data_IF_117344681357
#
_entry.id   IF_117344681357
#
_cell.length_a   1.000
_cell.length_b   1.000
_cell.length_c   1.000
_cell.angle_alpha   90.00
_cell.angle_beta   90.00
_cell.angle_gamma   90.00
#
_symmetry.space_group_name_H-M   'P 1'
#
loop_
_entity.id
_entity.type
_entity.pdbx_description
1 polymer ?
#
# COMPACT_ATOMS: atom_id res chain seq x y z
N UNK A 1 48.06 22.63 16.72
CA UNK A 1 48.14 21.39 17.25
C UNK A 1 46.72 20.46 16.56
N UNK A 2 46.61 19.66 15.86
CA UNK A 2 45.35 18.57 15.64
C UNK A 2 44.44 18.75 16.95
N UNK A 3 42.96 18.10 16.96
CA UNK A 3 42.31 16.93 16.55
C UNK A 3 40.77 17.66 15.80
N UNK A 4 40.16 17.54 15.00
CA UNK A 4 39.69 15.85 14.57
C UNK A 4 38.69 15.04 15.33
N UNK A 5 37.38 15.28 14.94
CA UNK A 5 36.34 14.73 15.47
C UNK A 5 34.85 15.00 15.41
N UNK A 6 33.81 14.76 14.78
CA UNK A 6 33.64 13.59 14.05
C UNK A 6 31.83 13.74 13.48
N UNK A 7 31.44 13.80 12.28
CA UNK A 7 31.20 12.90 11.51
C UNK A 7 29.62 12.68 11.33
N UNK A 8 28.67 12.91 10.38
CA UNK A 8 27.97 12.28 10.25
C UNK A 8 26.43 12.56 10.10
N UNK A 9 25.69 14.01 9.38
CA UNK A 9 24.18 14.37 9.16
C UNK A 9 23.81 14.19 7.52
N UNK A 10 24.61 13.09 6.92
CA UNK A 10 24.45 13.27 5.83
C UNK A 10 24.95 11.71 4.89
N UNK A 11 23.69 10.91 5.44
CA UNK A 11 23.85 9.99 4.23
C UNK A 11 22.47 8.89 4.94
N UNK A 12 21.97 8.09 3.84
CA UNK A 12 20.69 7.86 3.79
C UNK A 12 19.29 9.29 3.55
N UNK A 13 19.54 9.68 2.11
CA UNK A 13 18.78 8.33 1.21
C UNK A 13 19.29 8.69 -0.13
N UNK A 14 20.44 8.56 -0.60
CA UNK A 14 20.89 8.79 -2.18
C UNK A 14 21.81 7.42 -2.56
N UNK A 15 21.12 6.42 -2.55
CA UNK A 15 21.80 4.95 -3.04
C UNK A 15 20.72 4.04 -3.68
N UNK A 16 20.39 4.18 -4.55
CA UNK A 16 20.37 3.26 -5.57
C UNK A 16 19.61 3.54 -7.14
N UNK A 17 20.92 4.02 -7.61
CA UNK A 17 21.39 4.49 -9.21
C UNK A 17 22.28 3.34 -9.43
N UNK A 18 21.65 2.21 -10.22
CA UNK A 18 23.13 2.27 -11.47
C UNK A 18 22.13 0.11 -11.54
N UNK A 19 21.32 -0.42 -12.90
CA UNK A 19 21.31 -1.20 -13.68
C UNK A 19 21.52 -0.59 -15.04
N UNK A 20 22.95 -0.98 -15.30
CA UNK A 20 23.07 -1.05 -16.55
C UNK A 20 22.67 -0.99 -18.00
N UNK A 21 23.00 -0.37 -18.91
CA UNK A 21 22.36 -0.80 -20.34
C UNK A 21 23.35 -1.56 -21.02
N UNK A 22 22.73 -2.42 -22.22
CA UNK A 22 23.69 -3.17 -23.21
C UNK A 22 22.70 -2.81 -24.09
N UNK A 23 22.93 -3.06 -25.68
CA UNK A 23 22.11 -2.59 -26.95
C UNK A 23 22.36 -4.21 -27.79
N UNK A 24 21.68 -4.40 -28.27
CA UNK A 24 21.81 -5.68 -29.92
C UNK A 24 21.38 -6.96 -29.90
N UNK A 25 20.58 -6.92 -30.67
CA UNK A 25 19.73 -7.53 -31.67
C UNK A 25 20.13 -8.74 -31.62
N UNK A 26 19.23 -10.50 -31.55
CA UNK A 26 19.23 -11.25 -33.18
C UNK A 26 17.65 -12.14 -32.92
N UNK A 27 17.30 -11.63 -33.95
CA UNK A 27 15.48 -12.43 -34.13
C UNK A 27 15.73 -14.19 -34.17
N UNK A 28 14.94 -14.82 -33.60
CA UNK A 28 13.97 -15.77 -34.91
C UNK A 28 12.75 -16.62 -33.59
N UNK A 29 11.62 -16.70 -34.14
CA UNK A 29 10.27 -17.25 -33.92
C UNK A 29 10.32 -18.27 -32.76
N UNK A 30 9.54 -18.01 -32.07
CA UNK A 30 8.55 -19.30 -31.85
C UNK A 30 7.28 -18.56 -31.32
N UNK A 31 6.23 -19.00 -32.30
CA UNK A 31 5.07 -19.15 -31.17
C UNK A 31 4.29 -18.00 -31.00
N UNK A 32 2.82 -17.71 -31.57
CA UNK A 32 2.20 -16.92 -30.80
C UNK A 32 1.10 -17.72 -29.11
N UNK A 33 1.88 -16.88 -28.33
CA UNK A 33 1.33 -16.82 -26.83
C UNK A 33 0.49 -15.76 -27.33
N UNK A 34 -1.03 -15.59 -27.62
CA UNK A 34 -1.56 -14.69 -27.32
C UNK A 34 -1.18 -14.33 -26.20
N UNK A 35 -1.06 -13.33 -25.66
CA UNK A 35 -1.12 -12.44 -24.11
C UNK A 35 -2.75 -12.18 -23.69
N UNK A 36 -3.68 -13.10 -23.63
CA UNK A 36 -4.96 -13.13 -22.59
C UNK A 36 -4.42 -12.60 -21.18
N UNK A 37 -3.14 -11.19 -20.89
CA UNK A 37 -3.24 -11.02 -20.04
C UNK A 37 -4.21 -10.43 -19.12
N UNK A 38 -5.17 -10.96 -18.48
CA UNK A 38 -6.09 -10.47 -17.72
C UNK A 38 -4.95 -11.68 -16.78
N UNK A 39 -4.66 -10.84 -16.01
CA UNK A 39 -3.86 -11.37 -14.67
C UNK A 39 -4.46 -11.59 -13.47
N UNK A 40 -4.46 -12.81 -13.19
CA UNK A 40 -5.13 -13.30 -12.52
C UNK A 40 -4.88 -13.16 -11.15
N UNK A 41 -5.88 -11.62 -11.16
CA UNK A 41 -5.93 -10.80 -9.46
C UNK A 41 -6.22 -11.50 -8.28
N UNK A 42 -5.10 -12.17 -7.62
CA UNK A 42 -5.34 -12.64 -6.15
C UNK A 42 -6.24 -11.62 -5.48
N UNK A 43 -7.68 -11.71 -5.67
CA UNK A 43 -8.56 -10.80 -4.94
C UNK A 43 -8.68 -11.17 -3.82
N UNK A 44 -8.36 -12.15 -3.22
CA UNK A 44 -7.95 -12.63 -1.78
C UNK A 44 -6.96 -12.08 -0.75
N UNK A 45 -5.72 -11.99 -1.11
CA UNK A 45 -4.73 -11.48 -1.17
C UNK A 45 -4.84 -9.51 -1.12
N UNK A 46 -5.78 -8.98 -2.12
CA UNK A 46 -6.46 -7.39 -1.77
C UNK A 46 -7.03 -7.28 -0.82
N UNK A 47 -7.69 -8.62 -0.42
CA UNK A 47 -8.73 -8.05 0.42
C UNK A 47 -7.98 -8.23 2.26
N UNK A 48 -6.82 -8.87 2.33
CA UNK A 48 -6.06 -8.89 3.45
C UNK A 48 -5.48 -8.21 3.35
N UNK A 49 -4.41 -7.48 2.73
CA UNK A 49 -3.75 -6.22 2.02
C UNK A 49 -4.61 -5.13 2.81
N UNK A 50 -5.48 -4.87 2.44
CA UNK A 50 -6.50 -4.16 2.92
C UNK A 50 -6.83 -3.86 4.20
N UNK A 51 -7.34 -5.24 4.77
CA UNK A 51 -7.69 -5.32 6.61
C UNK A 51 -6.33 -5.01 6.95
N UNK A 52 -4.70 -5.20 6.97
CA UNK A 52 -4.05 -5.16 6.87
C UNK A 52 -3.30 -3.48 7.62
N UNK A 53 -3.84 -2.88 6.36
CA UNK A 53 -3.90 -1.88 6.77
C UNK A 53 -5.19 -0.84 7.06
N UNK A 54 -6.20 -1.34 7.66
CA UNK A 54 -6.98 -1.12 8.28
C UNK A 54 -6.19 -1.05 10.35
N UNK A 55 -5.65 -2.64 10.44
CA UNK A 55 -4.87 -2.40 11.36
C UNK A 55 -3.63 -1.65 12.15
N UNK A 56 -2.84 -1.14 10.69
CA UNK A 56 -2.05 -0.34 10.59
C UNK A 56 -2.50 0.72 11.37
N UNK A 57 -3.21 1.41 10.72
CA UNK A 57 -4.02 2.56 10.84
C UNK A 57 -4.86 2.53 12.48
N UNK A 58 -5.13 2.13 12.82
CA UNK A 58 -5.49 1.69 14.42
C UNK A 58 -4.62 1.84 15.27
N UNK A 59 -3.49 1.15 15.06
CA UNK A 59 -2.48 1.19 15.67
C UNK A 59 -1.54 2.68 15.97
N UNK A 60 -1.70 3.49 14.54
CA UNK A 60 -1.08 4.97 14.36
C UNK A 60 -2.12 5.89 15.36
N UNK A 61 -3.34 5.68 15.16
CA UNK A 61 -4.49 6.30 16.33
C UNK A 61 -4.31 5.82 17.60
N UNK A 62 -3.55 4.97 17.93
CA UNK A 62 -3.83 4.59 19.33
C UNK A 62 -2.63 5.18 19.87
N UNK A 63 -1.17 5.50 18.55
CA UNK A 63 -0.09 6.08 19.12
C UNK A 63 -0.45 7.59 19.36
N UNK A 64 -1.52 8.34 18.48
CA UNK A 64 -1.79 9.90 18.55
C UNK A 64 -2.48 10.00 19.84
N UNK A 65 -3.14 9.23 20.65
CA UNK A 65 -3.65 9.32 21.47
C UNK A 65 -2.87 9.42 22.70
N UNK A 66 -2.01 8.25 22.78
CA UNK A 66 -1.26 8.00 23.77
C UNK A 66 -0.01 9.28 23.84
N UNK A 67 -0.04 9.68 22.64
CA UNK A 67 1.38 10.71 22.65
C UNK A 67 0.55 12.16 23.10
N UNK A 68 -0.54 12.02 22.97
CA UNK A 68 -1.36 13.43 23.88
C UNK A 68 -1.56 13.14 25.34
N UNK A 69 -1.92 11.70 25.89
CA UNK A 69 -1.92 11.29 27.15
C UNK A 69 -0.68 11.55 28.12
N UNK A 70 0.36 11.99 27.73
CA UNK A 70 1.53 11.71 28.32
C UNK A 70 1.86 13.08 28.38
N UNK A 71 1.29 14.14 27.58
CA UNK A 71 1.53 15.91 27.59
C UNK A 71 1.08 16.74 29.32
N UNK A 72 2.02 17.21 29.99
CA UNK A 72 1.13 17.66 30.73
C UNK A 72 0.20 18.79 30.61
N UNK A 73 -0.52 18.95 31.15
CA UNK A 73 -2.43 19.77 31.26
C UNK A 73 -1.67 20.83 30.63
N UNK A 74 -0.56 21.79 31.47
CA UNK A 74 -0.06 22.79 31.04
C UNK A 74 0.22 23.08 29.49
N UNK A 75 0.48 22.14 29.16
CA UNK A 75 1.24 22.03 27.98
C UNK A 75 0.29 22.40 26.95
N UNK A 76 -1.07 22.69 26.90
CA UNK A 76 -1.98 22.27 26.51
C UNK A 76 -2.79 24.16 26.60
N UNK A 77 -2.29 24.84 27.44
CA UNK A 77 -2.65 26.52 27.47
C UNK A 77 -2.16 27.22 27.48
N UNK A 78 -2.08 27.36 25.88
CA UNK A 78 -1.26 28.57 24.81
C UNK A 78 -1.92 28.26 23.46
N UNK A 79 -1.21 29.24 22.96
CA UNK A 79 -1.71 28.78 21.46
C UNK A 79 -0.79 28.12 20.36
N UNK A 80 0.39 27.29 20.74
CA UNK A 80 1.22 26.44 20.57
C UNK A 80 0.32 25.16 20.97
N UNK A 81 -0.40 25.15 22.45
CA UNK A 81 -0.77 24.04 22.79
C UNK A 81 -2.61 23.57 22.38
N UNK A 82 -3.06 24.89 21.58
CA UNK A 82 -4.01 24.64 20.72
C UNK A 82 -3.79 24.18 19.68
N UNK A 83 -2.65 24.41 18.48
CA UNK A 83 -2.33 24.19 18.02
C UNK A 83 -1.79 22.44 17.55
N UNK A 84 -1.71 22.33 18.76
CA UNK A 84 -1.03 20.60 19.04
C UNK A 84 -1.92 19.58 18.83
N UNK A 85 -3.41 20.20 19.61
CA UNK A 85 -4.29 19.71 19.74
C UNK A 85 -5.05 19.21 18.08
N UNK A 86 -5.38 20.57 17.54
CA UNK A 86 -6.28 20.36 16.92
C UNK A 86 -5.09 19.71 15.37
N UNK A 87 -3.68 19.51 15.44
CA UNK A 87 -2.85 18.76 14.11
C UNK A 87 -3.45 17.23 14.64
N UNK A 88 -3.35 16.97 16.12
CA UNK A 88 -3.61 15.66 16.28
C UNK A 88 -4.93 15.50 15.82
N UNK A 89 -6.03 15.89 16.52
CA UNK A 89 -7.66 15.25 15.82
C UNK A 89 -7.27 15.39 14.43
N UNK A 90 -6.77 16.54 13.70
CA UNK A 90 -6.77 16.20 12.11
C UNK A 90 -5.75 14.69 11.94
N UNK A 91 -4.87 14.41 12.40
CA UNK A 91 -4.46 13.12 12.66
C UNK A 91 -5.24 11.92 12.36
N UNK A 92 -6.01 12.24 13.52
CA UNK A 92 -6.87 11.24 13.55
C UNK A 92 -7.91 10.87 12.83
N UNK A 93 -8.59 12.16 12.19
CA UNK A 93 -9.57 11.81 11.26
C UNK A 93 -8.86 11.32 10.10
N UNK A 94 -7.88 11.50 9.96
CA UNK A 94 -7.31 11.53 8.43
C UNK A 94 -7.38 10.02 8.22
N UNK A 95 -7.08 9.29 9.45
CA UNK A 95 -6.28 7.99 9.64
C UNK A 95 -7.73 6.92 9.57
N UNK A 96 -9.27 7.71 10.36
CA UNK A 96 -10.45 7.13 10.28
C UNK A 96 -11.09 7.32 8.83
N UNK A 97 -10.84 8.08 7.98
CA UNK A 97 -10.86 7.97 6.79
C UNK A 97 -10.75 6.74 5.88
N UNK A 98 -9.49 7.03 6.24
CA UNK A 98 -8.28 5.96 5.45
C UNK A 98 -9.10 4.45 5.86
N UNK A 99 -9.41 4.60 7.36
CA UNK A 99 -10.35 2.93 7.64
C UNK A 99 -10.86 2.88 6.60
N UNK A 100 -12.10 3.92 6.88
CA UNK A 100 -13.52 3.33 5.85
C UNK A 100 -13.12 3.17 4.54
N UNK A 101 -11.94 3.76 3.51
CA UNK A 101 -11.74 3.65 2.22
C UNK A 101 -11.09 1.91 2.47
N UNK A 102 -10.00 1.59 2.93
CA UNK A 102 -9.88 0.27 3.06
C UNK A 102 -10.77 -0.45 3.87
N UNK A 103 -11.58 -0.69 4.17
CA UNK A 103 -12.77 -1.61 4.47
C UNK A 103 -13.40 -1.80 3.13
N UNK A 104 -13.93 -0.59 2.29
CA UNK A 104 -14.50 -0.57 1.49
C UNK A 104 -13.73 -1.51 0.03
N UNK A 105 -12.84 -1.30 -0.02
CA UNK A 105 -11.61 -1.87 -0.81
C UNK A 105 -11.47 -3.46 -0.42
N UNK A 106 -11.50 -3.77 0.91
CA UNK A 106 -11.39 -5.58 1.16
C UNK A 106 -12.73 -6.04 1.19
N UNK A 107 -13.64 -5.30 1.64
CA UNK A 107 -15.38 -5.44 1.50
C UNK A 107 -15.35 -5.91 -0.48
N UNK A 108 -14.90 -5.15 -1.42
CA UNK A 108 -15.08 -5.21 -2.33
C UNK A 108 -14.50 -6.42 -3.18
N UNK A 109 -12.96 -6.57 -2.65
CA UNK A 109 -12.00 -7.68 -3.24
C UNK A 109 -12.47 -8.82 -2.90
N UNK A 110 -13.16 -8.79 -1.37
CA UNK A 110 -13.53 -10.06 -0.89
C UNK A 110 -15.45 -10.80 -1.57
N UNK A 111 -15.71 -9.79 -1.86
CA UNK A 111 -17.06 -10.09 -2.96
C UNK A 111 -16.80 -10.47 -4.53
N UNK A 112 -15.29 -10.09 -4.83
CA UNK A 112 -15.28 -10.52 -6.06
C UNK A 112 -14.69 -11.65 -6.26
N UNK A 113 -14.13 -11.95 -4.78
CA UNK A 113 -13.12 -13.29 -4.74
C UNK A 113 -14.50 -14.36 -4.46
N UNK A 114 -15.48 -14.27 -4.04
CA UNK A 114 -16.24 -14.81 -3.78
C UNK A 114 -17.10 -15.37 -5.27
N UNK A 115 -17.47 -14.09 -6.02
CA UNK A 115 -18.06 -14.06 -7.05
C UNK A 115 -17.40 -15.20 -8.24
N UNK A 116 -15.49 -15.11 -8.36
CA UNK A 116 -14.88 -16.28 -8.50
C UNK A 116 -15.02 -17.55 -8.19
N UNK A 117 -15.50 -17.79 -6.81
CA UNK A 117 -14.98 -19.26 -6.54
C UNK A 117 -16.96 -19.67 -6.81
N UNK A 118 -17.67 -19.25 -6.96
CA UNK A 118 -18.70 -19.47 -7.95
C UNK A 118 -19.43 -20.22 -9.01
N UNK A 119 -18.11 -18.71 -9.49
CA UNK A 119 -18.61 -19.17 -11.12
C UNK A 119 -17.26 -19.74 -12.29
N UNK A 120 -16.22 -20.76 -11.47
CA UNK A 120 -15.45 -21.39 -12.13
C UNK A 120 -15.75 -21.60 -13.38
N UNK A 121 -17.28 -21.63 -13.97
CA UNK A 121 -17.03 -21.90 -15.33
C UNK A 121 -17.60 -20.85 -16.47
N UNK A 122 -17.84 -19.56 -16.17
CA UNK A 122 -17.02 -18.79 -16.93
C UNK A 122 -15.44 -18.29 -17.15
N UNK A 123 -14.64 -18.65 -16.74
CA UNK A 123 -13.51 -18.95 -17.19
C UNK A 123 -13.11 -19.91 -18.25
N UNK A 124 -13.96 -20.74 -18.11
CA UNK A 124 -13.56 -22.32 -18.84
C UNK A 124 -14.32 -21.65 -20.53
N UNK A 125 -15.69 -20.94 -20.43
CA UNK A 125 -16.44 -21.25 -21.56
C UNK A 125 -15.54 -20.08 -22.75
N UNK A 126 -15.17 -19.32 -22.25
CA UNK A 126 -14.11 -18.08 -23.36
C UNK A 126 -13.27 -19.39 -24.01
N UNK A 127 -12.58 -19.98 -23.31
CA UNK A 127 -11.51 -21.38 -24.05
C UNK A 127 -12.19 -21.70 -25.18
N UNK A 128 -13.58 -22.28 -25.32
CA UNK A 128 -14.49 -23.80 -26.26
C UNK A 128 -15.14 -22.69 -27.20
N UNK A 129 -14.52 -21.35 -27.48
CA UNK A 129 -15.25 -20.63 -28.54
C UNK A 129 -14.45 -20.77 -30.15
N UNK A 130 -13.39 -21.00 -29.51
CA UNK A 130 -12.09 -20.63 -30.89
C UNK A 130 -11.07 -21.48 -31.75
N UNK A 131 -11.83 -22.90 -31.98
CA UNK A 131 -11.08 -24.05 -32.64
C UNK A 131 -12.34 -24.38 -33.38
N UNK A 132 -12.19 -23.74 -35.12
CA UNK A 132 -12.94 -23.73 -35.99
C UNK A 132 -12.83 -23.39 -37.06
N UNK A 133 -11.54 -23.78 -38.26
CA UNK A 133 -11.33 -23.06 -39.23
C UNK A 133 -10.31 -24.25 -39.59
#
# INVERSE_FOLDING_TARGET
MKTLTAQNFSVIASFAFLLITLPASSSAASQGATLNNKADVDHIALAQYYKNQVDEMQVKIEEQIEALSHKPRTSFFGRNGRNIKKHVEYKIHQYEIAIEENLKKATYHQQVAAEQSLNPASASLTQSGNTRS
#
